data_IF_096343933009
#
_entry.id   IF_096343933009
#
_cell.length_a   1.000
_cell.length_b   1.000
_cell.length_c   1.000
_cell.angle_alpha   90.00
_cell.angle_beta   90.00
_cell.angle_gamma   90.00
#
_symmetry.space_group_name_H-M   'P 1'
#
loop_
_entity.id
_entity.type
_entity.pdbx_description
1 polymer ?
#
# COMPACT_ATOMS: atom_id res chain seq x y z
N UNK A 1 10.34 29.50 -5.07
CA UNK A 1 9.93 29.21 -3.74
C UNK A 1 8.91 28.16 -3.71
N UNK A 2 9.27 26.84 -3.51
CA UNK A 2 8.23 25.71 -3.18
C UNK A 2 7.96 25.31 -1.75
N UNK A 3 7.17 26.19 -1.61
CA UNK A 3 6.61 26.02 0.40
C UNK A 3 5.68 24.49 0.45
N UNK A 4 6.10 23.90 1.73
CA UNK A 4 6.02 23.30 2.57
C UNK A 4 5.36 21.61 2.13
N UNK A 5 6.29 20.93 1.39
CA UNK A 5 6.31 19.18 1.59
C UNK A 5 5.21 18.90 1.58
N UNK A 6 4.58 18.45 0.86
CA UNK A 6 3.71 17.10 0.25
C UNK A 6 4.13 15.86 0.86
N UNK A 7 4.09 15.74 1.96
CA UNK A 7 4.60 14.35 2.92
C UNK A 7 3.37 13.79 2.71
N UNK A 8 3.60 13.05 1.83
CA UNK A 8 2.40 11.87 1.67
C UNK A 8 2.86 10.73 2.70
N UNK A 9 2.24 10.45 3.47
CA UNK A 9 2.00 9.30 4.93
C UNK A 9 1.70 8.14 4.03
N UNK A 10 2.05 7.83 2.70
CA UNK A 10 1.79 6.72 2.43
C UNK A 10 2.66 6.30 0.76
N UNK A 11 2.17 6.56 0.08
CA UNK A 11 2.90 6.81 -1.56
C UNK A 11 2.17 7.35 -2.27
N UNK A 12 2.99 7.52 -3.63
CA UNK A 12 2.37 8.59 -4.73
C UNK A 12 2.02 8.09 -5.67
N UNK A 13 0.87 7.75 -6.24
CA UNK A 13 0.50 7.42 -7.27
C UNK A 13 -0.12 8.18 -8.48
N UNK A 14 0.68 7.99 -9.79
CA UNK A 14 0.60 8.86 -10.96
C UNK A 14 -0.74 8.66 -11.42
N UNK A 15 -1.88 9.19 -11.75
CA UNK A 15 -2.91 8.76 -12.15
C UNK A 15 -2.56 8.81 -13.91
N UNK A 16 -3.28 7.42 -14.35
CA UNK A 16 -2.97 7.09 -15.59
C UNK A 16 -4.48 7.05 -16.52
N UNK A 17 -4.12 7.04 -17.85
CA UNK A 17 -5.35 7.35 -18.81
C UNK A 17 -6.36 6.45 -18.28
N UNK A 18 -7.68 6.92 -17.91
CA UNK A 18 -9.11 6.21 -17.79
C UNK A 18 -8.79 5.71 -16.26
N UNK A 19 -7.73 6.03 -15.43
CA UNK A 19 -8.01 6.01 -13.99
C UNK A 19 -9.32 7.02 -13.49
N UNK A 20 -10.33 6.17 -12.46
CA UNK A 20 -10.65 7.11 -11.88
C UNK A 20 -10.48 6.93 -9.76
N UNK A 21 -11.12 7.74 -9.21
CA UNK A 21 -10.44 7.99 -7.71
C UNK A 21 -11.14 6.27 -7.16
N UNK A 22 -11.93 6.15 -7.65
CA UNK A 22 -12.94 4.79 -7.53
C UNK A 22 -12.13 3.68 -7.67
N UNK A 23 -11.82 3.43 -9.15
CA UNK A 23 -10.79 2.25 -8.95
C UNK A 23 -9.70 2.36 -8.71
N UNK A 24 -9.06 2.70 -8.53
CA UNK A 24 -7.52 3.73 -7.89
C UNK A 24 -7.31 2.98 -6.08
N UNK A 25 -8.63 3.58 -5.28
CA UNK A 25 -9.27 3.06 -4.07
C UNK A 25 -9.40 1.80 -4.15
N UNK A 26 -10.18 0.87 -4.83
CA UNK A 26 -10.77 -0.30 -5.01
C UNK A 26 -9.17 -1.24 -4.98
N UNK A 27 -8.26 -0.69 -6.24
CA UNK A 27 -7.35 -1.47 -6.35
C UNK A 27 -5.57 -1.81 -5.53
N UNK A 28 -6.11 -0.61 -4.66
CA UNK A 28 -5.17 -0.51 -3.20
C UNK A 28 -5.79 -0.65 -2.17
N UNK A 29 -7.22 -1.62 -2.02
CA UNK A 29 -8.32 -1.38 -1.00
C UNK A 29 -8.30 -0.58 -0.16
N UNK A 30 -8.42 0.76 -0.44
CA UNK A 30 -8.36 1.99 0.05
C UNK A 30 -10.15 2.26 0.33
N UNK A 31 -9.82 2.88 1.77
CA UNK A 31 -11.40 3.70 1.85
C UNK A 31 -11.32 4.69 0.40
N UNK A 32 -12.34 4.89 -0.09
CA UNK A 32 -12.60 6.34 -1.08
C UNK A 32 -12.21 7.84 -0.21
N UNK A 33 -13.01 8.10 0.84
CA UNK A 33 -12.85 8.99 1.75
C UNK A 33 -11.67 9.25 2.19
N UNK A 34 -10.47 8.30 2.24
CA UNK A 34 -9.28 8.74 2.85
C UNK A 34 -8.58 8.95 2.13
N UNK A 35 -8.00 8.25 0.99
CA UNK A 35 -7.71 8.87 -0.51
C UNK A 35 -8.30 10.03 -0.78
N UNK A 36 -9.34 10.67 -0.34
CA UNK A 36 -9.78 12.03 -0.67
C UNK A 36 -9.45 12.86 0.61
N UNK A 37 -9.31 12.60 1.64
CA UNK A 37 -8.65 13.31 2.80
C UNK A 37 -6.99 13.39 2.66
N UNK A 38 -6.26 12.70 2.35
CA UNK A 38 -5.37 12.68 2.33
C UNK A 38 -4.65 13.42 0.75
N UNK A 39 -5.36 13.63 -0.23
CA UNK A 39 -5.16 14.23 -1.66
C UNK A 39 -5.96 15.96 -1.50
N UNK A 40 -6.30 16.93 -0.30
CA UNK A 40 -7.26 18.24 -0.27
C UNK A 40 -6.72 19.14 -1.64
N UNK A 41 -5.22 18.73 -2.38
CA UNK A 41 -5.16 19.76 -2.82
C UNK A 41 -5.15 18.92 -4.66
N UNK A 42 -5.69 18.50 -4.59
CA UNK A 42 -6.08 17.17 -6.21
C UNK A 42 -7.77 17.46 -6.05
N UNK A 43 -8.38 17.99 -7.65
CA UNK A 43 -9.55 18.04 -7.69
C UNK A 43 -9.83 16.54 -8.14
N UNK A 44 -9.99 15.60 -7.18
CA UNK A 44 -10.33 14.15 -7.20
C UNK A 44 -11.77 13.83 -8.05
N UNK A 45 -12.34 14.91 -8.38
CA UNK A 45 -13.46 15.34 -9.18
C UNK A 45 -13.14 14.82 -11.02
N UNK A 46 -11.79 15.37 -11.30
CA UNK A 46 -11.59 15.74 -12.30
C UNK A 46 -9.98 15.04 -12.44
N UNK A 47 -9.69 13.98 -12.32
CA UNK A 47 -8.65 13.50 -12.31
C UNK A 47 -7.78 13.47 -13.91
N UNK A 48 -6.71 14.20 -13.81
CA UNK A 48 -6.30 13.68 -14.87
C UNK A 48 -4.99 13.10 -14.91
N UNK A 49 -5.07 12.31 -16.32
CA UNK A 49 -3.39 11.66 -16.37
C UNK A 49 -2.43 12.52 -15.82
N UNK A 50 -1.08 12.65 -15.13
CA UNK A 50 -0.04 12.42 -14.55
C UNK A 50 -0.34 13.17 -13.40
N UNK A 51 -1.56 13.66 -12.66
CA UNK A 51 -1.94 14.06 -11.43
C UNK A 51 -1.29 12.81 -10.25
N UNK A 52 -0.32 13.73 -9.21
CA UNK A 52 -0.21 12.82 -8.14
C UNK A 52 -1.32 12.81 -6.96
N UNK A 53 -1.68 11.57 -6.55
CA UNK A 53 -2.44 11.03 -5.17
C UNK A 53 -1.19 10.33 -4.26
N UNK A 54 -1.44 11.06 -3.14
CA UNK A 54 -1.16 10.14 -2.16
C UNK A 54 -1.93 9.25 -1.42
N UNK A 55 -1.57 8.17 -1.35
CA UNK A 55 -2.70 6.86 -0.95
C UNK A 55 -2.54 6.47 0.03
N UNK A 56 -2.82 6.57 1.37
CA UNK A 56 -2.59 6.34 2.36
C UNK A 56 -2.03 4.54 2.70
N UNK A 57 -1.16 4.13 3.44
CA UNK A 57 -0.81 3.02 3.70
C UNK A 57 -1.92 3.17 5.05
N UNK A 58 -3.02 1.97 5.30
CA UNK A 58 -3.47 1.79 6.08
C UNK A 58 -2.81 0.86 7.34
N UNK A 59 -2.23 1.42 8.36
CA UNK A 59 -1.98 0.56 9.33
C UNK A 59 -3.41 0.23 10.33
N UNK A 60 -4.14 -0.45 9.99
CA UNK A 60 -5.03 -1.13 11.05
C UNK A 60 -4.54 -1.82 11.66
N UNK A 61 -4.54 -0.67 13.15
CA UNK A 61 -3.73 -0.89 14.81
C UNK A 61 -4.79 -0.74 15.58
N UNK A 62 -6.02 -1.47 15.28
CA UNK A 62 -7.05 -1.47 16.30
C UNK A 62 -7.11 -3.00 16.20
N UNK A 63 -6.28 -3.75 16.52
CA UNK A 63 -6.93 -5.08 17.67
C UNK A 63 -6.49 -4.74 19.03
N UNK A 64 -7.16 -4.54 20.32
CA UNK A 64 -6.34 -5.01 21.59
C UNK A 64 -5.89 -5.85 21.51
N UNK A 65 -4.72 -6.74 21.72
CA UNK A 65 -4.24 -8.23 22.07
C UNK A 65 -4.33 -8.93 20.78
N UNK A 66 -4.68 -8.53 19.51
CA UNK A 66 -4.51 -9.15 18.59
C UNK A 66 -3.32 -9.04 17.45
N UNK A 67 -2.39 -9.56 17.01
CA UNK A 67 -1.49 -10.17 15.61
C UNK A 67 -2.52 -9.41 14.57
N UNK A 68 -1.64 -7.56 14.62
CA UNK A 68 -2.04 -7.08 13.73
C UNK A 68 -1.92 -7.30 12.40
N UNK A 69 -2.80 -6.91 11.11
CA UNK A 69 -2.84 -7.03 9.53
C UNK A 69 -1.68 -5.39 9.10
N UNK A 70 -0.67 -5.98 8.66
CA UNK A 70 0.48 -4.70 8.18
C UNK A 70 -0.46 -4.65 6.85
N UNK A 71 -0.07 -4.03 6.17
CA UNK A 71 0.48 -3.38 4.66
C UNK A 71 1.79 -2.84 4.13
N UNK A 72 2.35 -3.06 3.42
CA UNK A 72 3.42 -2.71 2.96
C UNK A 72 2.84 -2.24 0.95
N UNK A 73 3.61 -1.47 0.89
CA UNK A 73 3.10 -0.81 -0.90
C UNK A 73 4.80 -0.89 -1.76
N UNK A 74 4.81 -2.13 -2.41
CA UNK A 74 5.66 -2.60 -2.96
C UNK A 74 6.20 -0.85 -3.96
N UNK A 75 7.75 -0.84 -3.76
CA UNK A 75 8.52 0.33 -4.18
C UNK A 75 9.14 -0.16 -5.79
N UNK A 76 9.32 0.57 -6.88
CA UNK A 76 10.05 0.39 -7.90
C UNK A 76 11.59 0.11 -7.43
N UNK A 77 11.84 -1.42 -7.49
CA UNK A 77 13.21 -1.42 -7.39
C UNK A 77 13.37 -3.15 -6.15
N UNK A 78 12.12 -3.25 -5.69
CA UNK A 78 12.09 -4.14 -4.29
C UNK A 78 11.69 -5.26 -5.22
N UNK A 79 12.60 -6.31 -4.60
CA UNK A 79 12.64 -7.81 -4.96
C UNK A 79 11.46 -8.06 -3.62
N UNK A 80 11.34 -9.36 -4.38
CA UNK A 80 10.62 -10.45 -3.14
C UNK A 80 11.35 -10.98 -2.19
N UNK A 81 12.43 -11.28 -2.07
CA UNK A 81 13.45 -11.29 -1.16
C UNK A 81 13.65 -10.54 -0.27
N UNK A 82 14.10 -8.90 -0.86
CA UNK A 82 14.30 -8.06 0.03
C UNK A 82 12.80 -8.21 1.10
N UNK A 83 11.65 -8.27 0.59
CA UNK A 83 10.46 -8.06 1.29
C UNK A 83 10.41 -9.14 2.03
N UNK A 84 10.70 -10.26 1.77
CA UNK A 84 10.19 -11.59 2.96
C UNK A 84 11.34 -11.39 3.92
N UNK A 85 12.77 -10.91 3.48
CA UNK A 85 14.13 -10.71 4.47
C UNK A 85 13.31 -9.29 5.76
N UNK A 86 12.93 -8.54 4.79
CA UNK A 86 12.11 -6.67 5.79
C UNK A 86 11.15 -7.37 6.65
N UNK A 87 10.72 -8.56 6.19
CA UNK A 87 9.21 -8.99 7.32
C UNK A 87 9.32 -10.25 8.09
N UNK A 88 10.91 -10.78 7.78
CA UNK A 88 11.46 -12.02 8.39
C UNK A 88 10.12 -13.63 8.17
N UNK A 89 9.66 -13.65 7.03
CA UNK A 89 8.47 -14.40 6.77
C UNK A 89 9.20 -14.81 5.43
N UNK A 90 8.32 -16.09 5.36
CA UNK A 90 8.73 -16.96 4.03
C UNK A 90 7.36 -16.67 2.39
N UNK A 91 7.94 -16.26 1.83
CA UNK A 91 6.48 -16.80 0.33
C UNK A 91 5.41 -17.33 0.92
N UNK A 92 5.62 -18.50 1.17
CA UNK A 92 4.29 -19.16 1.63
C UNK A 92 3.55 -18.59 2.64
N UNK A 93 3.94 -18.22 3.83
CA UNK A 93 3.43 -17.53 4.62
C UNK A 93 2.75 -15.83 3.78
N UNK A 94 3.79 -14.90 3.15
CA UNK A 94 2.96 -13.82 2.58
C UNK A 94 2.44 -14.77 1.88
N UNK A 95 1.82 -15.40 0.74
CA UNK A 95 1.49 -15.71 0.09
C UNK A 95 -0.24 -16.15 0.46
N UNK A 96 -0.15 -16.68 2.05
CA UNK A 96 -1.79 -16.97 2.83
C UNK A 96 -2.74 -15.85 2.87
N UNK A 97 -1.91 -14.75 3.09
CA UNK A 97 -2.34 -13.18 3.27
C UNK A 97 -3.36 -12.39 1.52
N UNK A 98 -2.13 -13.12 0.78
CA UNK A 98 -2.10 -12.55 -0.57
C UNK A 98 -2.52 -12.88 -1.40
N UNK A 99 -3.99 -13.99 -1.51
CA UNK A 99 -4.39 -14.73 -2.37
C UNK A 99 -4.34 -14.53 -3.76
N UNK A 100 -4.23 -13.16 -4.20
CA UNK A 100 -3.94 -12.85 -5.50
C UNK A 100 -3.00 -12.30 -6.10
N UNK A 101 -1.61 -12.70 -5.12
CA UNK A 101 -0.24 -12.97 -5.60
C UNK A 101 0.36 -14.26 -6.48
N UNK A 102 -0.01 -14.30 -7.90
CA UNK A 102 -0.07 -15.60 -8.44
C UNK A 102 1.02 -15.81 -9.42
N UNK A 103 1.95 -14.86 -9.48
CA UNK A 103 3.17 -14.88 -10.54
C UNK A 103 4.33 -13.44 -9.70
N UNK A 104 5.47 -13.39 -9.89
CA UNK A 104 6.41 -12.98 -9.86
C UNK A 104 7.05 -12.17 -11.05
N UNK A 105 6.94 -11.10 -11.13
CA UNK A 105 7.14 -10.29 -10.19
C UNK A 105 6.52 -9.25 -9.48
N UNK A 106 6.29 -8.79 -8.61
CA UNK A 106 5.70 -8.02 -7.92
C UNK A 106 5.50 -6.52 -8.29
N UNK A 107 4.63 -5.91 -9.02
CA UNK A 107 4.94 -5.04 -9.65
C UNK A 107 4.68 -3.41 -8.53
N UNK A 108 5.44 -2.32 -8.81
CA UNK A 108 5.44 -1.11 -8.05
C UNK A 108 3.84 -0.88 -7.99
N UNK A 109 3.63 -0.58 -6.58
CA UNK A 109 1.96 -0.02 -6.05
C UNK A 109 1.66 -1.27 -5.94
N UNK A 110 2.14 -2.37 -5.58
CA UNK A 110 1.41 -3.56 -5.09
C UNK A 110 0.72 -3.53 -3.71
N UNK A 111 -0.07 -3.56 -2.88
CA UNK A 111 -0.71 -3.85 -1.74
C UNK A 111 -0.35 -5.54 -0.98
N UNK A 112 0.72 -5.53 -0.36
CA UNK A 112 1.05 -6.80 0.45
C UNK A 112 0.87 -6.61 1.28
N UNK A 113 -0.08 -7.60 2.16
CA UNK A 113 -0.78 -7.76 3.01
C UNK A 113 -0.11 -8.77 3.95
N UNK A 114 0.21 -8.46 5.66
CA UNK A 114 1.45 -9.65 6.14
C UNK A 114 1.01 -9.23 7.46
N UNK A 115 0.90 -10.10 8.18
CA UNK A 115 0.76 -10.58 9.78
C UNK A 115 2.15 -9.72 10.46
N UNK A 116 1.61 -9.15 11.38
CA UNK A 116 2.74 -8.58 12.64
C UNK A 116 3.19 -9.81 13.12
N UNK A 117 3.97 -10.48 12.79
CA UNK A 117 4.59 -11.86 13.79
C UNK A 117 5.13 -11.54 15.06
N UNK A 118 4.00 -11.82 15.80
CA UNK A 118 4.82 -12.31 17.37
C UNK A 118 6.74 -12.79 17.27
N UNK A 119 7.47 -12.15 17.69
CA UNK A 119 8.95 -13.03 17.22
C UNK A 119 8.74 -14.57 17.44
N UNK A 120 9.11 -15.14 16.11
CA UNK A 120 8.79 -16.97 16.72
C UNK A 120 9.45 -16.81 18.05
N UNK A 121 8.77 -17.41 18.88
CA UNK A 121 9.23 -18.14 20.10
C UNK A 121 10.28 -19.07 19.96
N UNK A 122 11.35 -18.97 20.22
CA UNK A 122 12.17 -20.13 19.73
C UNK A 122 12.06 -21.23 20.53
N UNK A 123 11.90 -22.51 19.97
CA UNK A 123 11.48 -24.31 20.67
C UNK A 123 12.56 -24.66 21.77
#
# INVERSE_FOLDING_TARGET
>A
MYSNSKKCRGFVYVVKEGDTLYKIARDYDLKLIDVMKNNPYVNVYNLQAGDELCLPVVQDSKVPGGTGERSYITQEGDTLKDILELFDTTFQELAEYNPSLQELPVPAGYVLHYPVMSPRTPS
#
